data_IF_912306653164
#
_entry.id   IF_912306653164
#
_cell.length_a   1.000
_cell.length_b   1.000
_cell.length_c   1.000
_cell.angle_alpha   90.00
_cell.angle_beta   90.00
_cell.angle_gamma   90.00
#
_symmetry.space_group_name_H-M   'P 1'
#
loop_
_entity.id
_entity.type
_entity.pdbx_description
1 polymer ?
#
# COMPACT_ATOMS: atom_id res chain seq x y z
N UNK A 1 -56.67 -8.22 76.67
CA UNK A 1 -55.84 -8.89 76.17
C UNK A 1 -56.58 -9.32 74.04
N UNK A 2 -57.52 -8.46 73.87
CA UNK A 2 -57.66 -8.43 72.83
C UNK A 2 -56.66 -7.18 72.33
N UNK A 3 -56.93 -6.12 72.83
CA UNK A 3 -55.69 -5.31 72.10
C UNK A 3 -54.42 -5.40 71.64
N UNK A 4 -53.84 -6.35 72.58
CA UNK A 4 -52.42 -7.38 72.34
C UNK A 4 -52.62 -8.47 71.16
N UNK A 5 -54.00 -8.70 70.93
CA UNK A 5 -54.28 -9.90 69.78
C UNK A 5 -54.32 -8.81 68.32
N UNK A 6 -55.18 -7.70 68.08
CA UNK A 6 -55.14 -6.84 67.28
C UNK A 6 -53.69 -5.90 67.08
N UNK A 7 -52.62 -5.88 67.77
CA UNK A 7 -51.22 -5.37 67.75
C UNK A 7 -50.88 -6.51 66.94
N UNK A 8 -50.71 -7.50 67.80
CA UNK A 8 -50.20 -8.64 67.08
C UNK A 8 -50.79 -8.92 65.36
N UNK A 9 -51.84 -9.49 65.40
CA UNK A 9 -52.13 -9.50 63.96
C UNK A 9 -51.45 -7.76 62.93
N UNK A 10 -51.69 -6.66 63.55
CA UNK A 10 -50.76 -5.56 62.40
C UNK A 10 -49.76 -5.55 62.27
N UNK A 11 -49.01 -6.45 63.43
CA UNK A 11 -47.48 -6.74 63.02
C UNK A 11 -47.42 -7.60 62.01
N UNK A 12 -48.21 -8.71 61.98
CA UNK A 12 -47.92 -10.03 61.23
C UNK A 12 -48.30 -9.32 59.59
N UNK A 13 -49.67 -8.62 59.51
CA UNK A 13 -49.68 -7.78 58.12
C UNK A 13 -48.66 -6.85 57.82
N UNK A 14 -47.97 -6.02 58.71
CA UNK A 14 -46.88 -5.26 58.26
C UNK A 14 -45.87 -6.16 57.51
N UNK A 15 -45.35 -8.01 58.58
CA UNK A 15 -44.53 -8.21 58.16
C UNK A 15 -44.52 -8.60 56.80
N UNK A 16 -45.49 -9.40 56.48
CA UNK A 16 -46.35 -9.66 55.14
C UNK A 16 -46.05 -8.78 54.48
N UNK A 17 -46.34 -7.34 54.10
CA UNK A 17 -46.73 -6.38 53.28
C UNK A 17 -44.81 -6.07 52.84
N UNK A 18 -44.04 -6.21 54.49
CA UNK A 18 -42.60 -5.88 54.25
C UNK A 18 -42.00 -7.04 53.11
N UNK A 19 -42.84 -7.96 53.66
CA UNK A 19 -41.78 -9.57 52.37
C UNK A 19 -42.22 -9.08 51.47
N UNK A 20 -43.56 -8.84 50.95
CA UNK A 20 -43.99 -8.50 49.44
C UNK A 20 -43.18 -7.14 49.14
N UNK A 21 -43.07 -6.20 49.90
CA UNK A 21 -42.29 -5.70 48.75
C UNK A 21 -40.74 -5.45 48.58
N UNK A 22 -40.07 -6.59 49.72
CA UNK A 22 -38.85 -6.63 49.65
C UNK A 22 -38.57 -7.75 48.42
N UNK A 23 -39.77 -8.52 48.11
CA UNK A 23 -39.60 -9.92 46.96
C UNK A 23 -39.73 -8.92 45.50
N UNK A 24 -40.65 -7.71 45.51
CA UNK A 24 -40.92 -7.07 44.46
C UNK A 24 -39.22 -6.19 44.11
N UNK A 25 -38.85 -5.35 44.89
CA UNK A 25 -37.40 -5.12 45.00
C UNK A 25 -36.69 -5.89 44.39
N UNK A 26 -36.30 -7.29 44.76
CA UNK A 26 -35.58 -8.25 43.79
C UNK A 26 -35.67 -8.69 42.53
N UNK A 27 -37.12 -8.75 42.10
CA UNK A 27 -37.64 -8.60 40.84
C UNK A 27 -37.19 -7.62 40.23
N UNK A 28 -37.48 -6.43 40.56
CA UNK A 28 -36.78 -5.30 39.74
C UNK A 28 -35.34 -5.39 39.74
N UNK A 29 -34.73 -5.13 40.55
CA UNK A 29 -33.47 -5.77 40.46
C UNK A 29 -32.84 -6.31 39.47
N UNK A 30 -33.49 -7.78 39.69
CA UNK A 30 -32.94 -9.14 38.50
C UNK A 30 -33.59 -8.72 37.35
N UNK A 31 -34.94 -7.63 37.17
CA UNK A 31 -35.25 -7.14 35.59
C UNK A 31 -34.60 -6.43 35.18
N UNK A 32 -33.80 -4.99 35.79
CA UNK A 32 -32.85 -4.30 35.42
C UNK A 32 -31.61 -4.62 34.52
N UNK A 33 -31.37 -6.11 36.01
CA UNK A 33 -30.13 -6.28 35.45
C UNK A 33 -29.85 -7.11 34.56
N UNK A 34 -30.76 -8.12 33.87
CA UNK A 34 -31.68 -8.66 32.65
C UNK A 34 -31.59 -8.29 31.62
N UNK A 35 -32.26 -6.85 31.87
CA UNK A 35 -32.52 -5.57 30.70
C UNK A 35 -30.50 -5.19 30.46
N UNK A 36 -30.25 -4.84 31.19
CA UNK A 36 -29.15 -4.37 30.82
C UNK A 36 -28.07 -5.27 30.11
N UNK A 37 -28.24 -6.91 30.61
CA UNK A 37 -27.40 -7.69 30.19
C UNK A 37 -27.59 -7.72 29.03
N UNK A 38 -29.05 -7.86 28.19
CA UNK A 38 -29.08 -8.22 26.94
C UNK A 38 -29.06 -7.11 26.11
N UNK A 39 -29.42 -5.93 26.49
CA UNK A 39 -28.76 -4.44 25.86
C UNK A 39 -27.38 -4.80 25.63
N UNK A 40 -26.03 -5.00 26.33
CA UNK A 40 -25.19 -5.00 26.51
C UNK A 40 -24.68 -6.19 25.13
N UNK A 41 -25.08 -7.59 25.60
CA UNK A 41 -25.23 -8.74 24.02
C UNK A 41 -25.52 -8.57 22.71
N UNK A 42 -26.56 -7.51 23.20
CA UNK A 42 -27.69 -7.32 21.73
C UNK A 42 -26.21 -5.90 20.97
N UNK A 43 -25.95 -5.29 21.38
CA UNK A 43 -24.22 -4.54 21.36
C UNK A 43 -23.16 -4.99 20.71
N UNK A 44 -22.89 -6.31 21.75
CA UNK A 44 -21.73 -6.97 21.04
C UNK A 44 -21.89 -7.68 19.68
N UNK A 45 -23.22 -8.09 19.52
CA UNK A 45 -23.42 -8.79 18.34
C UNK A 45 -23.83 -8.20 17.14
N UNK A 46 -24.43 -6.73 17.35
CA UNK A 46 -24.47 -6.20 16.15
C UNK A 46 -22.99 -5.00 15.85
N UNK A 47 -22.03 -4.81 16.76
CA UNK A 47 -20.64 -4.89 16.71
C UNK A 47 -19.78 -5.91 15.78
N UNK A 48 -19.91 -7.07 16.44
CA UNK A 48 -19.60 -8.18 15.26
C UNK A 48 -20.04 -8.36 13.99
N UNK A 49 -21.11 -8.09 13.90
CA UNK A 49 -21.75 -8.14 12.26
C UNK A 49 -21.42 -7.05 11.49
N UNK A 50 -21.25 -5.70 12.44
CA UNK A 50 -21.05 -4.67 11.63
C UNK A 50 -19.12 -4.78 10.98
N UNK A 51 -18.46 -5.22 11.94
CA UNK A 51 -17.14 -5.82 11.42
C UNK A 51 -16.58 -6.30 10.40
N UNK A 52 -17.70 -7.41 10.82
CA UNK A 52 -17.01 -8.81 9.87
C UNK A 52 -17.44 -8.31 8.56
N UNK A 53 -19.28 -7.50 8.36
CA UNK A 53 -19.51 -7.28 7.32
C UNK A 53 -18.32 -6.01 6.46
N UNK A 54 -17.98 -4.88 7.30
CA UNK A 54 -16.75 -4.34 6.92
C UNK A 54 -15.52 -5.03 6.60
N UNK A 55 -15.19 -6.51 6.96
CA UNK A 55 -13.85 -6.80 6.70
C UNK A 55 -14.60 -7.25 5.36
N UNK A 56 -15.53 -7.63 5.23
CA UNK A 56 -16.05 -8.58 3.87
C UNK A 56 -15.62 -7.61 3.09
N UNK A 57 -16.36 -6.52 2.74
CA UNK A 57 -16.26 -5.01 2.23
C UNK A 57 -14.96 -4.64 1.80
N UNK A 58 -14.07 -4.65 3.00
CA UNK A 58 -12.84 -4.08 2.63
C UNK A 58 -12.35 -5.36 1.73
N UNK A 59 -11.96 -6.62 1.77
CA UNK A 59 -11.85 -7.68 1.05
C UNK A 59 -12.27 -7.23 -0.27
N UNK A 60 -13.48 -7.44 -0.47
CA UNK A 60 -13.54 -7.20 -2.16
C UNK A 60 -13.50 -5.46 -2.83
N UNK A 61 -13.80 -4.84 -1.93
CA UNK A 61 -13.16 -3.32 -2.57
C UNK A 61 -11.55 -3.22 -2.45
N UNK A 62 -10.74 -3.76 -1.79
CA UNK A 62 -9.76 -3.65 -1.65
C UNK A 62 -8.72 -2.24 -0.84
N UNK A 63 -10.40 -1.62 0.03
CA UNK A 63 -10.01 -0.51 0.77
C UNK A 63 -9.95 -0.75 2.32
N UNK A 64 -9.36 0.14 3.00
CA UNK A 64 -9.83 -0.06 4.24
C UNK A 64 -10.55 1.36 4.65
N UNK A 65 -11.14 1.97 4.55
CA UNK A 65 -12.41 2.94 4.19
C UNK A 65 -13.55 1.86 5.60
N UNK A 66 -14.48 0.77 5.12
CA UNK A 66 -14.99 0.54 5.84
C UNK A 66 -14.87 0.03 6.88
N UNK A 67 -13.78 -0.83 7.03
CA UNK A 67 -12.88 -0.92 8.54
C UNK A 67 -13.08 -0.05 9.42
N UNK A 68 -12.13 1.06 8.53
CA UNK A 68 -12.13 2.58 9.68
C UNK A 68 -13.36 2.85 10.37
N UNK A 69 -14.30 3.07 9.24
CA UNK A 69 -15.24 3.67 9.53
C UNK A 69 -16.34 2.56 10.69
N UNK A 70 -16.50 1.12 10.64
CA UNK A 70 -16.75 0.59 11.50
C UNK A 70 -16.23 0.28 12.88
N UNK A 71 -15.19 0.19 12.70
CA UNK A 71 -13.58 0.35 14.15
C UNK A 71 -14.19 1.79 14.86
N UNK A 72 -14.41 2.77 14.22
CA UNK A 72 -14.54 4.28 14.59
C UNK A 72 -16.13 4.19 15.27
N UNK A 73 -16.98 3.49 14.47
CA UNK A 73 -18.92 3.62 15.22
C UNK A 73 -18.73 2.47 16.07
N UNK A 74 -18.23 1.47 16.10
CA UNK A 74 -18.02 0.54 17.38
C UNK A 74 -17.17 1.37 18.77
N UNK A 75 -16.02 1.80 18.37
CA UNK A 75 -15.26 2.59 19.77
C UNK A 75 -16.80 3.52 20.12
N UNK A 76 -17.37 4.60 19.40
CA UNK A 76 -18.19 5.30 20.01
C UNK A 76 -19.32 4.69 20.43
N UNK A 77 -19.84 3.62 19.77
CA UNK A 77 -21.07 2.90 20.86
C UNK A 77 -20.38 2.24 22.20
N UNK A 78 -19.41 2.09 22.25
CA UNK A 78 -18.56 1.18 23.22
C UNK A 78 -18.70 2.41 24.39
N UNK A 79 -18.22 3.54 23.98
CA UNK A 79 -17.31 4.71 24.82
C UNK A 79 -19.37 5.12 25.26
N UNK A 80 -20.31 5.08 24.56
CA UNK A 80 -21.62 5.51 25.20
C UNK A 80 -22.45 4.80 25.97
N UNK A 81 -21.66 3.29 26.12
CA UNK A 81 -22.37 2.05 26.73
C UNK A 81 -21.45 2.07 28.11
N UNK A 82 -20.21 2.74 28.09
CA UNK A 82 -19.45 3.16 29.57
C UNK A 82 -19.70 1.61 30.69
N UNK A 83 -19.81 0.45 29.85
CA UNK A 83 -19.91 -0.42 31.23
C UNK A 83 -18.32 -1.39 31.16
N UNK A 84 -17.82 -1.48 32.31
CA UNK A 84 -16.83 -2.34 32.85
C UNK A 84 -16.70 -3.17 32.24
N UNK A 85 -17.24 -4.27 31.87
CA UNK A 85 -17.41 -5.37 30.79
C UNK A 85 -17.25 -5.41 30.24
N UNK A 86 -17.17 -4.09 29.62
CA UNK A 86 -16.77 -4.30 27.84
C UNK A 86 -15.46 -3.51 27.72
N UNK A 87 -14.69 -3.06 28.47
CA UNK A 87 -13.38 -2.62 28.82
C UNK A 87 -12.32 -2.86 27.60
N UNK A 88 -12.46 -4.91 28.01
CA UNK A 88 -11.38 -5.70 27.21
C UNK A 88 -11.57 -5.64 25.28
N UNK A 89 -13.33 -5.32 25.29
CA UNK A 89 -13.15 -5.29 23.82
C UNK A 89 -13.09 -4.20 23.22
N UNK A 90 -13.08 -2.92 23.84
CA UNK A 90 -12.79 -1.57 23.62
C UNK A 90 -11.40 -1.30 23.91
N UNK A 91 -10.51 -2.35 24.24
CA UNK A 91 -9.25 -2.21 24.04
C UNK A 91 -8.75 -2.47 22.74
N UNK A 92 -9.20 -3.94 22.22
CA UNK A 92 -9.04 -4.82 21.45
C UNK A 92 -9.41 -3.84 20.62
N UNK A 93 -10.41 -3.07 20.19
CA UNK A 93 -10.68 -2.28 19.13
C UNK A 93 -9.89 -0.87 19.07
N UNK A 94 -9.95 -0.37 20.09
CA UNK A 94 -8.48 0.66 20.00
C UNK A 94 -7.58 0.46 19.23
N UNK A 95 -6.62 -0.49 19.38
CA UNK A 95 -5.84 -1.52 19.00
C UNK A 95 -5.99 -1.88 17.21
N UNK A 96 -7.05 -2.23 17.00
CA UNK A 96 -7.30 -2.68 15.48
C UNK A 96 -7.30 -1.23 15.05
N UNK A 97 -8.05 -0.32 15.16
CA UNK A 97 -8.50 1.33 15.11
C UNK A 97 -6.89 1.29 14.68
N UNK A 98 -5.95 1.72 15.48
CA UNK A 98 -4.70 1.97 15.33
C UNK A 98 -3.74 1.23 14.59
N UNK A 99 -4.07 -0.36 14.33
CA UNK A 99 -3.29 -0.93 12.98
C UNK A 99 -3.94 -0.53 12.12
N UNK A 100 -4.79 -0.31 11.98
CA UNK A 100 -5.87 0.02 10.36
C UNK A 100 -5.53 1.53 9.77
N UNK A 101 -5.27 2.47 11.34
CA UNK A 101 -4.71 3.85 10.70
C UNK A 101 -3.61 3.72 10.11
N UNK A 102 -2.45 3.02 11.04
CA UNK A 102 -1.19 3.26 10.49
C UNK A 102 -0.96 2.43 9.23
N UNK A 103 -1.80 1.37 9.14
CA UNK A 103 -1.75 0.56 7.78
C UNK A 103 -3.07 1.61 6.15
N UNK A 104 -3.09 2.30 6.97
CA UNK A 104 -3.79 3.25 5.95
C UNK A 104 -3.13 4.51 5.54
N UNK A 105 -2.13 4.92 6.43
CA UNK A 105 -1.28 5.89 6.30
C UNK A 105 -0.13 5.93 5.65
N UNK A 106 0.24 4.28 5.65
CA UNK A 106 1.40 3.77 4.85
C UNK A 106 1.24 3.49 3.38
N UNK A 107 1.26 5.20 2.65
CA UNK A 107 2.53 5.22 2.45
C UNK A 107 1.99 6.26 1.45
N UNK A 108 0.38 6.97 1.64
CA UNK A 108 0.62 8.60 0.72
C UNK A 108 1.95 9.32 0.68
N UNK A 109 2.50 9.96 1.91
CA UNK A 109 3.19 10.76 1.97
C UNK A 109 4.81 10.35 1.30
N UNK A 110 5.06 9.19 1.38
CA UNK A 110 6.26 8.55 0.88
C UNK A 110 6.18 8.10 -0.16
N UNK A 111 5.14 7.62 -1.25
CA UNK A 111 4.40 7.66 -2.51
C UNK A 111 4.81 9.06 -3.43
N UNK A 112 4.39 9.99 -2.59
CA UNK A 112 4.44 11.44 -3.13
C UNK A 112 5.93 11.71 -3.19
N UNK A 113 7.27 11.46 -1.84
CA UNK A 113 7.96 11.97 -2.66
C UNK A 113 9.02 10.87 -3.01
N UNK A 114 8.64 9.93 -3.53
CA UNK A 114 9.07 9.14 -4.58
C UNK A 114 9.14 9.56 -5.85
N UNK A 115 7.30 10.00 -6.40
CA UNK A 115 7.42 10.71 -7.43
C UNK A 115 7.93 11.91 -7.58
N UNK A 116 8.22 12.45 -6.52
CA UNK A 116 8.86 14.06 -6.73
C UNK A 116 10.38 13.34 -7.13
N UNK A 117 11.01 12.52 -6.16
CA UNK A 117 12.08 11.88 -6.50
C UNK A 117 12.68 11.60 -8.17
N UNK A 118 11.74 10.90 -8.86
CA UNK A 118 11.49 10.56 -9.95
C UNK A 118 11.44 11.46 -11.27
N UNK A 119 10.75 12.68 -10.63
CA UNK A 119 10.64 13.78 -11.14
C UNK A 119 12.16 14.73 -11.78
N UNK A 120 12.19 14.51 -10.22
CA UNK A 120 14.07 15.21 -9.77
C UNK A 120 15.00 14.81 -10.79
N UNK A 121 14.74 13.40 -10.90
CA UNK A 121 16.20 12.63 -11.69
C UNK A 121 15.69 12.73 -13.48
N UNK A 122 14.01 12.77 -13.98
CA UNK A 122 14.13 12.96 -15.09
C UNK A 122 14.85 13.44 -16.43
N UNK A 123 15.60 14.43 -15.79
CA UNK A 123 16.03 16.07 -16.62
C UNK A 123 17.52 14.64 -16.69
N UNK A 124 18.15 14.13 -16.11
CA UNK A 124 19.52 13.86 -15.76
C UNK A 124 19.31 12.06 -16.43
N UNK A 125 17.89 11.59 -16.85
CA UNK A 125 18.22 10.39 -17.32
C UNK A 125 18.63 10.22 -18.87
N UNK A 126 19.58 9.33 -18.38
CA UNK A 126 20.40 9.23 -20.10
C UNK A 126 19.66 8.65 -21.32
N UNK A 127 19.62 9.05 -22.32
CA UNK A 127 18.79 8.52 -23.69
C UNK A 127 19.37 7.10 -23.92
N UNK A 128 18.97 6.38 -24.24
CA UNK A 128 19.29 4.95 -24.95
C UNK A 128 19.82 5.55 -26.22
N UNK A 129 19.43 6.38 -27.24
CA UNK A 129 20.41 6.81 -28.22
C UNK A 129 21.85 7.57 -28.56
N UNK A 130 21.88 8.27 -27.41
CA UNK A 130 23.09 8.55 -26.59
C UNK A 130 24.34 8.45 -26.86
N UNK A 131 23.98 6.86 -26.35
CA UNK A 131 25.38 5.55 -26.19
C UNK A 131 25.79 5.44 -27.45
N UNK A 132 24.85 5.64 -28.39
CA UNK A 132 25.14 4.95 -30.17
C UNK A 132 25.73 6.21 -30.61
N UNK A 133 26.29 7.62 -30.54
CA UNK A 133 26.49 8.68 -30.80
C UNK A 133 28.23 7.96 -30.79
N UNK A 134 28.62 7.77 -31.38
CA UNK A 134 30.47 7.28 -30.62
C UNK A 134 30.94 8.36 -30.61
N UNK A 135 31.41 8.82 -29.29
CA UNK A 135 32.56 9.82 -28.62
C UNK A 135 34.05 9.66 -29.80
N UNK A 136 33.89 11.14 -29.77
CA UNK A 136 35.35 11.47 -30.56
C UNK A 136 36.42 11.39 -29.65
N UNK A 137 36.82 10.38 -28.95
CA UNK A 137 37.67 10.46 -27.94
C UNK A 137 38.25 9.17 -27.53
N UNK A 138 37.71 7.84 -27.70
CA UNK A 138 38.45 6.38 -27.25
C UNK A 138 38.80 5.53 -28.62
N UNK A 139 39.60 5.80 -29.39
CA UNK A 139 40.60 5.23 -30.04
C UNK A 139 41.33 5.11 -29.20
N UNK A 140 41.46 3.31 -28.62
CA UNK A 140 42.63 2.59 -27.85
C UNK A 140 43.14 2.34 -28.68
N UNK A 141 44.16 2.76 -28.75
CA UNK A 141 45.45 2.68 -29.00
C UNK A 141 45.86 1.26 -28.63
N UNK A 142 45.22 0.34 -30.25
CA UNK A 142 45.78 -0.88 -29.91
C UNK A 142 47.22 -0.93 -30.09
N UNK A 143 48.40 -0.78 -29.23
CA UNK A 143 49.64 -0.98 -29.53
C UNK A 143 49.75 -2.54 -30.27
N UNK A 144 50.16 -2.06 -31.48
CA UNK A 144 49.94 -3.43 -32.22
C UNK A 144 51.46 -3.95 -31.97
N UNK A 145 52.02 -4.55 -30.80
CA UNK A 145 53.42 -5.05 -30.85
C UNK A 145 53.39 -6.01 -32.22
N UNK A 146 54.24 -5.98 -33.17
CA UNK A 146 54.45 -6.28 -34.49
C UNK A 146 55.12 -7.91 -33.74
N UNK A 147 55.27 -8.87 -34.11
CA UNK A 147 55.72 -9.78 -33.69
C UNK A 147 56.06 -10.33 -35.36
N UNK A 148 57.15 -10.14 -35.51
CA UNK A 148 57.92 -10.21 -36.93
C UNK A 148 57.38 -11.44 -38.24
N UNK A 149 57.42 -11.21 -39.02
CA UNK A 149 57.42 -12.09 -40.14
C UNK A 149 58.29 -11.61 -41.87
N UNK A 150 58.95 -12.09 -42.53
CA UNK A 150 59.88 -12.03 -43.09
C UNK A 150 59.91 -10.84 -44.54
N UNK A 151 61.12 -10.41 -44.35
CA UNK A 151 61.24 -9.19 -45.53
C UNK A 151 61.51 -9.34 -47.00
N UNK A 152 60.74 -10.41 -47.41
CA UNK A 152 59.83 -10.98 -48.60
C UNK A 152 58.86 -11.22 -49.38
N UNK A 153 58.21 -10.34 -48.11
CA UNK A 153 56.82 -11.08 -49.08
C UNK A 153 55.57 -9.67 -50.29
N UNK A 154 55.12 -9.85 -51.57
CA UNK A 154 54.96 -8.58 -52.32
C UNK A 154 54.23 -7.92 -51.53
N UNK A 155 54.46 -6.62 -52.03
CA UNK A 155 53.83 -5.45 -51.63
C UNK A 155 52.20 -5.31 -51.22
N UNK A 156 51.82 -5.60 -52.28
CA UNK A 156 50.12 -5.68 -52.61
C UNK A 156 49.51 -7.16 -52.04
N UNK A 157 50.13 -8.42 -51.44
CA UNK A 157 49.69 -8.87 -50.26
C UNK A 157 49.50 -8.10 -48.93
N UNK A 158 50.68 -6.96 -49.05
CA UNK A 158 50.59 -6.62 -47.04
C UNK A 158 49.64 -5.62 -47.30
N UNK A 159 49.43 -5.30 -48.02
CA UNK A 159 48.14 -4.11 -47.98
C UNK A 159 46.90 -5.04 -48.24
N UNK A 160 46.78 -5.99 -48.75
CA UNK A 160 45.28 -6.46 -48.83
C UNK A 160 44.93 -7.14 -47.81
N UNK A 161 46.18 -7.65 -46.83
CA UNK A 161 46.03 -7.96 -45.41
C UNK A 161 45.25 -6.99 -44.90
N UNK A 162 46.60 -6.16 -44.59
CA UNK A 162 45.92 -4.33 -43.73
C UNK A 162 44.50 -3.84 -44.06
N UNK A 163 43.98 -3.74 -45.64
CA UNK A 163 42.36 -4.09 -46.17
C UNK A 163 41.84 -4.72 -45.28
N UNK A 164 42.37 -6.15 -45.46
CA UNK A 164 40.77 -7.08 -45.21
C UNK A 164 40.89 -7.54 -43.75
N UNK A 165 42.02 -6.90 -42.45
CA UNK A 165 41.89 -6.74 -41.32
C UNK A 165 41.26 -5.50 -40.66
N UNK A 166 41.19 -4.46 -41.53
CA UNK A 166 40.50 -3.11 -41.16
C UNK A 166 38.97 -3.38 -41.53
N UNK A 167 38.57 -4.18 -42.84
CA UNK A 167 37.56 -4.87 -43.10
C UNK A 167 36.09 -5.38 -42.46
N UNK A 168 37.34 -6.20 -41.81
CA UNK A 168 36.75 -7.07 -40.80
C UNK A 168 36.17 -6.43 -39.28
N UNK A 169 36.84 -5.43 -38.79
CA UNK A 169 36.66 -4.73 -37.59
C UNK A 169 35.41 -3.67 -38.16
N UNK A 170 34.93 -3.49 -39.09
CA UNK A 170 33.84 -2.57 -39.92
C UNK A 170 32.65 -3.27 -40.28
N UNK A 171 32.37 -4.48 -40.42
CA UNK A 171 31.35 -5.27 -40.76
C UNK A 171 31.19 -5.86 -39.29
N UNK A 172 30.76 -5.36 -38.26
CA UNK A 172 29.86 -5.64 -36.94
C UNK A 172 28.66 -5.90 -37.43
N UNK A 173 27.69 -6.89 -37.75
CA UNK A 173 26.14 -7.30 -38.01
C UNK A 173 25.55 -7.15 -36.87
N UNK A 174 25.42 -6.04 -36.44
CA UNK A 174 24.35 -5.49 -35.19
C UNK A 174 23.05 -5.91 -36.12
N UNK A 175 22.00 -6.74 -35.79
CA UNK A 175 20.22 -6.28 -36.56
C UNK A 175 20.03 -5.71 -35.68
N UNK A 176 19.61 -4.16 -36.72
CA UNK A 176 19.06 -3.47 -36.54
C UNK A 176 17.36 -3.75 -36.38
N UNK A 177 16.69 -4.58 -35.30
CA UNK A 177 15.70 -4.62 -35.23
C UNK A 177 14.89 -3.91 -34.40
N UNK A 178 15.13 -2.25 -35.23
CA UNK A 178 13.97 -0.60 -35.05
C UNK A 178 14.48 0.08 -35.64
N UNK A 179 14.08 0.44 -36.86
CA UNK A 179 14.09 1.50 -38.22
C UNK A 179 14.19 3.14 -37.34
N UNK A 180 13.07 3.05 -36.47
CA UNK A 180 12.71 4.19 -36.08
C UNK A 180 13.58 4.60 -34.69
N UNK A 181 14.74 4.59 -34.74
CA UNK A 181 15.51 5.13 -33.62
C UNK A 181 16.62 5.81 -33.88
N UNK A 182 17.00 6.00 -35.37
CA UNK A 182 18.04 6.74 -36.18
C UNK A 182 17.91 8.08 -36.22
N UNK A 183 16.77 8.76 -35.85
CA UNK A 183 16.11 9.71 -36.80
C UNK A 183 15.29 10.67 -35.52
N UNK A 184 15.96 10.83 -34.36
CA UNK A 184 15.84 11.64 -32.72
C UNK A 184 16.54 12.89 -33.44
N UNK A 185 16.35 13.75 -33.85
CA UNK A 185 16.87 14.85 -33.01
C UNK A 185 16.81 15.47 -31.98
N UNK A 186 17.83 16.69 -31.56
CA UNK A 186 18.32 16.56 -30.07
C UNK A 186 17.30 17.05 -29.38
N UNK A 187 15.96 18.09 -30.06
CA UNK A 187 14.56 18.27 -29.43
C UNK A 187 13.90 17.37 -28.93
N UNK A 188 14.17 16.01 -29.35
CA UNK A 188 12.77 14.76 -28.57
C UNK A 188 13.38 14.44 -28.30
N UNK A 189 14.64 14.37 -27.26
CA UNK A 189 14.71 13.99 -26.11
C UNK A 189 14.11 14.62 -24.81
N UNK A 190 14.17 16.09 -25.22
CA UNK A 190 13.20 16.92 -24.34
C UNK A 190 12.27 16.42 -24.20
N UNK A 191 11.17 16.82 -25.20
CA UNK A 191 9.78 16.23 -25.33
C UNK A 191 9.91 15.00 -24.58
N UNK A 192 10.62 14.00 -24.88
CA UNK A 192 10.33 12.64 -23.87
C UNK A 192 10.02 12.77 -22.20
N UNK A 193 11.58 13.22 -21.71
CA UNK A 193 11.81 13.99 -20.52
C UNK A 193 10.40 14.66 -20.23
N UNK A 194 9.93 15.76 -20.96
CA UNK A 194 8.51 16.34 -20.74
C UNK A 194 7.53 15.35 -20.21
N UNK A 195 7.32 15.02 -21.21
CA UNK A 195 6.14 13.73 -21.57
C UNK A 195 6.28 12.74 -19.97
N UNK A 196 7.77 12.29 -19.77
CA UNK A 196 7.78 11.83 -18.72
C UNK A 196 7.33 12.40 -17.51
N UNK A 197 7.93 13.57 -17.13
CA UNK A 197 7.18 14.44 -15.77
C UNK A 197 6.20 14.83 -15.88
N UNK A 198 4.83 14.42 -16.68
CA UNK A 198 3.75 15.14 -17.00
C UNK A 198 3.33 14.06 -16.63
N UNK A 199 3.62 12.52 -17.05
CA UNK A 199 2.76 11.48 -16.22
C UNK A 199 3.12 11.19 -14.75
N UNK A 200 4.43 11.18 -14.48
CA UNK A 200 4.55 11.55 -13.05
C UNK A 200 3.66 12.23 -12.45
N UNK A 201 3.58 13.51 -12.58
CA UNK A 201 2.65 14.50 -12.43
C UNK A 201 1.16 14.60 -12.21
N UNK A 202 0.80 13.79 -13.60
CA UNK A 202 -0.61 12.93 -13.58
C UNK A 202 -0.91 11.86 -12.41
N UNK A 203 0.17 11.20 -12.63
CA UNK A 203 -0.09 10.08 -11.35
C UNK A 203 0.22 10.67 -10.16
N UNK A 204 0.94 11.61 -9.75
CA UNK A 204 0.67 12.18 -8.11
C UNK A 204 -0.66 13.07 -7.97
N UNK A 205 -1.51 14.10 -8.75
CA UNK A 205 -2.64 14.30 -9.02
C UNK A 205 -3.84 13.54 -8.37
N UNK A 206 -3.52 12.11 -9.41
CA UNK A 206 -4.37 11.18 -9.35
C UNK A 206 -4.26 10.54 -8.26
N UNK A 207 -3.48 10.05 -7.26
CA UNK A 207 -2.92 9.96 -5.94
C UNK A 207 -3.75 10.73 -4.65
N UNK A 208 -3.49 12.20 -4.76
CA UNK A 208 -4.12 12.96 -4.30
C UNK A 208 -5.50 12.85 -4.27
N UNK A 209 -6.02 12.73 -5.48
CA UNK A 209 -7.62 12.36 -6.11
C UNK A 209 -8.16 11.48 -5.41
N UNK A 210 -7.24 10.43 -4.50
CA UNK A 210 -7.68 8.68 -4.87
C UNK A 210 -7.90 8.21 -5.56
N UNK A 211 -7.75 8.21 -6.97
CA UNK A 211 -7.81 7.88 -8.16
C UNK A 211 -6.54 6.70 -8.39
N UNK A 212 -6.45 5.40 -7.99
CA UNK A 212 -5.33 4.87 -7.61
C UNK A 212 -5.22 3.67 -8.96
N UNK A 213 -6.30 3.81 -9.47
CA UNK A 213 -5.99 2.95 -10.68
C UNK A 213 -6.19 3.91 -12.13
N UNK A 214 -5.78 5.41 -12.02
CA UNK A 214 -5.13 5.86 -12.97
C UNK A 214 -3.87 6.04 -13.06
N UNK A 215 -3.83 6.64 -11.50
CA UNK A 215 -2.27 6.23 -10.95
C UNK A 215 -1.29 5.15 -11.85
N UNK A 216 -1.93 4.09 -11.12
CA UNK A 216 -1.31 2.67 -11.61
C UNK A 216 -0.72 2.86 -13.15
N UNK A 217 -1.98 3.10 -13.66
CA UNK A 217 -1.44 3.14 -15.28
C UNK A 217 -1.01 4.18 -15.81
N UNK A 218 -0.71 5.33 -15.07
CA UNK A 218 0.11 6.20 -15.59
C UNK A 218 1.38 5.84 -14.87
N UNK A 219 1.91 4.97 -13.78
CA UNK A 219 3.20 4.45 -13.29
C UNK A 219 3.98 3.23 -14.04
N UNK A 220 2.75 2.62 -14.81
CA UNK A 220 2.99 1.55 -15.56
C UNK A 220 3.51 2.06 -17.04
N UNK A 221 2.63 2.91 -17.47
CA UNK A 221 3.28 3.49 -18.89
C UNK A 221 4.87 4.65 -18.44
N UNK A 222 5.01 5.16 -17.51
CA UNK A 222 6.23 5.72 -17.08
C UNK A 222 7.34 4.71 -16.94
N UNK A 223 6.80 3.28 -16.46
CA UNK A 223 7.83 2.37 -16.75
C UNK A 223 8.13 1.61 -18.11
N UNK A 224 7.02 1.27 -19.49
CA UNK A 224 7.26 1.37 -20.36
C UNK A 224 8.03 2.08 -21.10
N UNK A 225 7.89 3.52 -20.62
CA UNK A 225 9.35 4.75 -21.48
C UNK A 225 10.37 4.61 -20.83
N UNK A 226 10.71 4.36 -19.76
CA UNK A 226 11.88 4.21 -19.20
C UNK A 226 12.56 2.82 -19.77
N UNK A 227 11.98 2.02 -19.79
CA UNK A 227 12.74 0.51 -20.90
C UNK A 227 12.99 0.91 -22.00
N UNK A 228 11.87 1.24 -22.51
CA UNK A 228 11.85 1.16 -24.21
C UNK A 228 12.90 2.52 -24.82
N UNK A 229 12.82 3.89 -24.02
CA UNK A 229 13.93 4.49 -24.73
C UNK A 229 15.17 5.57 -24.13
N UNK A 230 15.26 5.24 -22.18
CA UNK A 230 16.34 5.32 -22.02
C UNK A 230 17.25 4.40 -21.93
N UNK A 231 18.62 4.84 -21.54
CA UNK A 231 19.67 3.68 -21.42
C UNK A 231 19.35 2.51 -20.37
N UNK A 232 18.92 1.23 -20.64
CA UNK A 232 18.92 0.46 -19.02
C UNK A 232 20.43 -0.02 -18.59
N UNK A 233 21.45 0.42 -19.18
CA UNK A 233 22.72 -0.29 -18.75
C UNK A 233 23.27 1.41 -17.43
N UNK A 234 22.72 2.57 -17.43
CA UNK A 234 23.17 3.59 -16.75
C UNK A 234 22.58 3.27 -15.67
N UNK A 235 23.15 3.38 -14.63
CA UNK A 235 22.93 3.55 -13.19
C UNK A 235 21.71 4.33 -12.99
N UNK A 236 21.66 5.05 -13.01
CA UNK A 236 20.37 6.26 -13.13
C UNK A 236 19.31 5.23 -13.29
N UNK A 237 19.02 5.03 -14.87
CA UNK A 237 18.17 5.06 -15.18
C UNK A 237 17.59 3.34 -14.58
N UNK A 238 18.32 2.52 -14.00
CA UNK A 238 18.46 1.34 -13.10
C UNK A 238 17.87 1.97 -11.54
N UNK A 239 18.54 2.82 -11.28
CA UNK A 239 17.71 3.79 -10.04
C UNK A 239 16.19 4.24 -10.23
N UNK A 240 15.75 4.93 -11.31
CA UNK A 240 14.36 4.92 -11.60
C UNK A 240 13.58 4.16 -11.55
N UNK A 241 14.21 2.89 -12.54
CA UNK A 241 13.05 2.04 -11.94
C UNK A 241 13.12 0.95 -11.04
N UNK A 242 13.77 0.98 -9.89
CA UNK A 242 13.73 0.93 -8.37
C UNK A 242 13.19 1.93 -7.64
N UNK A 243 13.16 2.89 -8.11
CA UNK A 243 11.96 3.98 -7.71
C UNK A 243 10.56 3.74 -7.82
N UNK A 244 10.25 3.40 -9.15
CA UNK A 244 9.12 3.62 -9.94
C UNK A 244 8.57 1.80 -9.39
N UNK A 245 9.35 1.10 -8.86
CA UNK A 245 8.79 -0.34 -8.75
C UNK A 245 8.23 -0.44 -7.14
N UNK A 246 9.05 0.60 -6.52
CA UNK A 246 8.84 0.63 -5.00
C UNK A 246 7.49 1.69 -4.86
N UNK A 247 7.29 2.43 -5.74
CA UNK A 247 5.98 3.48 -6.02
C UNK A 247 4.81 2.30 -5.98
N UNK A 248 4.92 1.21 -7.06
CA UNK A 248 4.01 0.68 -7.59
C UNK A 248 3.85 -0.59 -6.45
N UNK A 249 4.75 -0.59 -5.94
CA UNK A 249 4.33 -1.58 -4.77
C UNK A 249 3.62 -1.22 -3.62
N UNK A 250 4.11 0.06 -3.10
CA UNK A 250 3.25 0.99 -1.99
C UNK A 250 1.84 1.37 -2.82
N UNK A 251 1.33 1.53 -4.07
CA UNK A 251 0.57 1.59 -4.57
C UNK A 251 -0.70 0.07 -4.17
N UNK A 252 0.20 -1.18 -4.13
CA UNK A 252 -0.35 -2.30 -4.09
C UNK A 252 -1.43 -2.83 -3.17
N UNK A 253 -0.93 -1.97 -1.75
CA UNK A 253 -1.22 -1.29 -0.75
C UNK A 253 -0.77 -2.83 0.06
N UNK A 254 -0.28 -2.71 1.79
CA UNK A 254 -0.39 -3.51 2.90
C UNK A 254 -1.81 -4.40 2.72
N UNK A 255 -1.19 -5.90 2.72
CA UNK A 255 -2.74 -6.89 3.05
C UNK A 255 -3.61 -6.21 4.10
N UNK A 256 -4.54 -6.45 3.58
CA UNK A 256 -5.62 -5.45 4.60
C UNK A 256 -5.38 -6.33 5.58
N UNK A 257 -5.35 -5.49 7.20
CA UNK A 257 -5.21 -6.33 8.49
C UNK A 257 -6.70 -6.48 8.93
N UNK A 258 -6.36 -7.80 9.50
CA UNK A 258 -7.21 -8.96 10.08
C UNK A 258 -8.03 -8.07 11.22
N UNK A 259 -8.79 -7.73 11.56
CA UNK A 259 -9.16 -7.68 13.05
C UNK A 259 -9.44 -8.93 14.16
N UNK A 260 -8.20 -9.77 13.69
CA UNK A 260 -8.48 -11.26 14.68
C UNK A 260 -8.46 -10.75 16.05
N UNK A 261 -7.94 -9.55 16.77
CA UNK A 261 -7.88 -9.45 17.60
C UNK A 261 -9.60 -8.46 18.67
N UNK A 262 -10.18 -7.57 18.06
CA UNK A 262 -11.37 -7.18 18.28
C UNK A 262 -12.13 -8.61 17.89
N UNK A 263 -12.68 -8.80 16.55
CA UNK A 263 -13.27 -10.21 16.36
C UNK A 263 -12.82 -11.75 17.72
N UNK A 264 -11.80 -12.03 18.51
CA UNK A 264 -11.62 -12.68 19.49
C UNK A 264 -12.30 -12.30 20.13
N UNK A 265 -11.92 -10.72 20.52
CA UNK A 265 -12.81 -10.46 21.69
C UNK A 265 -14.21 -10.14 22.19
N UNK A 266 -14.86 -9.96 20.96
CA UNK A 266 -16.62 -9.70 20.40
C UNK A 266 -17.04 -11.50 21.02
N UNK A 267 -16.26 -12.50 20.27
CA UNK A 267 -16.43 -14.04 20.39
C UNK A 267 -16.49 -14.01 21.84
N UNK A 268 -15.66 -13.45 22.70
CA UNK A 268 -15.80 -14.52 23.82
C UNK A 268 -16.71 -13.74 24.72
N UNK A 269 -16.73 -12.30 24.84
CA UNK A 269 -17.88 -11.56 25.41
C UNK A 269 -19.45 -12.48 24.87
N UNK A 270 -19.81 -12.73 23.62
CA UNK A 270 -20.91 -13.49 22.99
C UNK A 270 -20.96 -14.74 23.79
N UNK A 271 -19.99 -15.73 23.51
CA UNK A 271 -19.61 -17.17 24.18
C UNK A 271 -19.90 -17.71 25.85
N UNK A 272 -19.28 -16.51 26.04
CA UNK A 272 -19.36 -16.77 28.14
C UNK A 272 -21.20 -16.58 28.15
N UNK A 273 -21.91 -17.49 27.51
CA UNK A 273 -23.21 -17.43 28.22
C UNK A 273 -23.67 -18.04 29.53
#
# INVERSE_FOLDING_TARGET
QDSVKDSAARMALLESRLGEAALQRAQLEELIQSLSRTRDENLVLDIESSLRLAQQQAQLTSSLEPLLGALKTAQQRLQRASNPRLMTIQRAIDRDLETVKSAQITDLPGMLLVLDDLVAMADELPLAIDNNRPQPGASQAVESTVAGLPANAPWWKQVLERVMVEARGLLRVSRIDSPEAALLAPEQGFFLRENLKLKLLNARLSLLARQGDTAKSDLQAVGVSLKKYFDPSSRKTQQALQLLDKAQSLSKGSPIPRLDGSLAALATASAGK
#
